data_IF_125985120158
#
_entry.id   IF_125985120158
#
_cell.length_a   1.000
_cell.length_b   1.000
_cell.length_c   1.000
_cell.angle_alpha   90.00
_cell.angle_beta   90.00
_cell.angle_gamma   90.00
#
_symmetry.space_group_name_H-M   'P 1'
#
loop_
_entity.id
_entity.type
_entity.pdbx_description
1 polymer ?
#
# COMPACT_ATOMS: atom_id res chain seq x y z
N UNK A 1 19.34 35.68 16.40
CA UNK A 1 18.84 34.88 14.85
C UNK A 1 19.49 33.47 14.96
N UNK A 2 18.46 32.91 16.15
CA UNK A 2 18.93 31.43 16.08
C UNK A 2 18.13 30.79 17.25
N UNK A 3 16.81 31.27 17.48
CA UNK A 3 15.58 30.56 18.88
C UNK A 3 14.77 29.84 18.29
N UNK A 4 14.38 29.69 16.78
CA UNK A 4 13.44 29.08 16.23
C UNK A 4 13.67 27.89 15.24
N UNK A 5 15.04 27.76 15.48
CA UNK A 5 15.72 26.54 14.41
C UNK A 5 15.11 25.21 14.90
N UNK A 6 15.08 24.71 16.72
CA UNK A 6 14.62 23.52 17.02
C UNK A 6 13.16 23.24 17.10
N UNK A 7 12.31 24.05 17.13
CA UNK A 7 10.69 24.29 16.62
C UNK A 7 10.68 24.07 15.27
N UNK A 8 11.53 24.60 14.48
CA UNK A 8 10.92 24.47 13.09
C UNK A 8 11.50 22.87 12.40
N UNK A 9 12.47 22.16 13.32
CA UNK A 9 12.94 21.23 13.00
C UNK A 9 11.93 20.03 13.48
N UNK A 10 11.42 19.64 14.67
CA UNK A 10 10.18 19.64 15.39
C UNK A 10 8.67 19.29 14.44
N UNK A 11 8.43 20.77 14.00
CA UNK A 11 7.44 21.08 13.33
C UNK A 11 7.91 19.85 11.76
N UNK A 12 8.96 20.27 10.87
CA UNK A 12 9.45 19.20 9.97
C UNK A 12 9.05 17.57 10.40
N UNK A 13 10.05 17.24 11.44
CA UNK A 13 9.87 16.07 11.68
C UNK A 13 8.36 15.64 11.64
N UNK A 14 7.73 16.17 12.57
CA UNK A 14 6.04 16.23 12.54
C UNK A 14 4.96 15.89 10.98
N UNK A 15 5.61 16.74 10.20
CA UNK A 15 5.25 16.91 9.43
C UNK A 15 5.44 15.85 7.81
N UNK A 16 6.68 15.08 8.53
CA UNK A 16 7.63 14.33 7.34
C UNK A 16 6.55 12.77 7.93
N UNK A 17 6.45 12.30 9.26
CA UNK A 17 5.66 11.43 9.62
C UNK A 17 4.16 11.65 9.29
N UNK A 18 3.49 12.83 9.17
CA UNK A 18 2.01 12.71 8.29
C UNK A 18 2.13 12.24 7.72
N UNK A 19 3.25 13.03 6.26
CA UNK A 19 3.09 12.61 5.08
C UNK A 19 3.29 10.85 4.85
N UNK A 20 3.88 10.46 5.90
CA UNK A 20 3.83 9.01 5.37
C UNK A 20 2.31 8.22 5.76
N UNK A 21 2.04 8.66 6.93
CA UNK A 21 0.60 7.83 7.24
C UNK A 21 -0.65 8.45 6.05
N UNK A 22 -0.31 9.55 5.73
CA UNK A 22 -1.48 10.04 4.79
C UNK A 22 -1.26 9.14 3.12
N UNK A 23 -0.03 8.88 2.90
CA UNK A 23 0.23 7.80 1.64
C UNK A 23 0.04 6.54 1.71
N UNK A 24 0.41 5.86 3.66
CA UNK A 24 -0.53 4.73 3.52
C UNK A 24 -2.27 4.59 3.51
N UNK A 25 -2.25 5.74 4.22
CA UNK A 25 -3.89 5.46 4.26
C UNK A 25 -4.17 5.89 2.71
N UNK A 26 -4.02 6.72 2.13
CA UNK A 26 -4.48 7.09 0.57
C UNK A 26 -3.79 5.67 -0.60
N UNK A 27 -3.02 4.90 0.04
CA UNK A 27 -2.34 3.83 -0.65
C UNK A 27 -4.15 2.57 -0.99
N UNK A 28 -4.46 2.59 -2.33
CA UNK A 28 -5.91 1.91 -2.81
C UNK A 28 -5.36 0.53 -2.13
N UNK A 29 -6.03 -0.60 -1.54
CA UNK A 29 -6.19 -1.98 -1.44
C UNK A 29 -6.28 -2.57 -3.07
N UNK A 30 -5.05 -3.29 -3.38
CA UNK A 30 -5.40 -3.83 -4.42
C UNK A 30 -4.94 -6.03 -4.17
N UNK A 31 -6.41 -6.15 -3.94
CA UNK A 31 -6.24 -7.25 -3.68
C UNK A 31 -5.59 -7.97 -4.99
N UNK A 32 -5.70 -7.68 -6.21
CA UNK A 32 -4.77 -7.87 -7.11
C UNK A 32 -3.51 -8.98 -6.90
N UNK A 33 -2.93 -7.80 -6.26
CA UNK A 33 -1.48 -8.34 -5.80
C UNK A 33 -1.41 -9.65 -5.13
N UNK A 34 -3.18 -9.71 -4.05
CA UNK A 34 -2.67 -10.47 -3.11
C UNK A 34 -3.45 -11.94 -3.77
N UNK A 35 -4.15 -12.08 -4.68
CA UNK A 35 -4.90 -13.49 -5.76
C UNK A 35 -3.53 -13.83 -6.40
N UNK A 36 -2.74 -14.25 -5.59
CA UNK A 36 -1.35 -15.23 -5.77
C UNK A 36 -2.60 -17.01 -5.72
N UNK A 37 -3.85 -16.75 -6.35
CA UNK A 37 -4.42 -18.44 -6.48
C UNK A 37 -5.01 -18.13 -8.13
N UNK A 38 -3.97 -18.89 -8.93
CA UNK A 38 -4.41 -18.90 -10.52
C UNK A 38 -5.54 -20.22 -10.17
N UNK A 39 -6.66 -20.07 -11.71
CA UNK A 39 -7.57 -20.81 -11.87
C UNK A 39 -7.68 -21.76 -10.96
N UNK A 40 -8.66 -22.25 -9.71
CA UNK A 40 -9.22 -23.44 -9.25
C UNK A 40 -9.14 -24.44 -9.60
N UNK A 41 -9.37 -25.77 -9.19
CA UNK A 41 -9.09 -26.74 -10.17
C UNK A 41 -10.62 -26.88 -10.49
N UNK A 42 -11.94 -26.29 -10.19
CA UNK A 42 -13.20 -26.00 -10.91
C UNK A 42 -13.02 -25.45 -12.00
N UNK A 43 -11.99 -24.70 -12.46
CA UNK A 43 -11.37 -23.77 -13.52
C UNK A 43 -10.75 -24.78 -14.70
N UNK A 44 -9.96 -25.20 -14.06
CA UNK A 44 -9.83 -26.61 -15.06
C UNK A 44 -10.50 -27.64 -15.53
N UNK A 45 -11.03 -28.06 -14.95
CA UNK A 45 -12.07 -29.25 -15.16
C UNK A 45 -13.31 -28.71 -15.75
N UNK A 46 -13.73 -27.24 -16.21
CA UNK A 46 -14.63 -26.77 -17.33
C UNK A 46 -13.53 -26.27 -18.74
N UNK A 47 -12.12 -26.14 -18.47
CA UNK A 47 -11.60 -25.99 -19.70
C UNK A 47 -10.93 -26.54 -20.06
N UNK A 48 -10.74 -28.13 -19.55
CA UNK A 48 -10.24 -29.62 -20.10
C UNK A 48 -11.16 -29.53 -21.64
N UNK A 49 -10.49 -29.67 -22.97
CA UNK A 49 -11.34 -29.90 -23.61
C UNK A 49 -11.87 -31.20 -23.74
N UNK A 50 -13.05 -31.18 -24.03
CA UNK A 50 -13.54 -32.94 -24.12
C UNK A 50 -12.45 -33.87 -24.87
N UNK A 51 -11.75 -34.74 -24.19
CA UNK A 51 -11.19 -35.84 -25.04
C UNK A 51 -12.04 -36.72 -25.50
#
# INVERSE_FOLDING_TARGET
MLAMQPLLRYLNQLAARWQVLLDLARNPYRPELHYMRGPGPKWHAKQAPNL
#
